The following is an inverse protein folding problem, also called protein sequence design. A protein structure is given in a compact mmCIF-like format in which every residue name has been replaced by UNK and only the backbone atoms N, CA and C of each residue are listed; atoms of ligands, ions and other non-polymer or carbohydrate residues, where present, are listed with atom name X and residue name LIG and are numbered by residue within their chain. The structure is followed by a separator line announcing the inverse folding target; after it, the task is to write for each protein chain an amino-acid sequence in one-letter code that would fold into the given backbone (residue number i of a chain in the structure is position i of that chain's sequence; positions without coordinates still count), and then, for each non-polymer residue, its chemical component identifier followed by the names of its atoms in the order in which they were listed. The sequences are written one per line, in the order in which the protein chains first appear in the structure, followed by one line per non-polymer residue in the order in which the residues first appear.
data_IF_427223699011
#
_entry.id   IF_427223699011
#
_cell.length_a   1.000
_cell.length_b   1.000
_cell.length_c   1.000
_cell.angle_alpha   90.00
_cell.angle_beta   90.00
_cell.angle_gamma   90.00
#
_symmetry.space_group_name_H-M   'P 1'
#
loop_
_entity.id
_entity.type
_entity.pdbx_description
1 polymer ?
#
# COMPACT_ATOMS: atom_id res chain seq x y z
N UNK A 1 -41.50 33.87 -30.48
CA UNK A 1 -40.71 34.89 -30.79
C UNK A 1 -39.02 35.55 -30.44
N UNK A 2 -38.38 35.30 -31.57
CA UNK A 2 -36.93 36.35 -30.94
C UNK A 2 -35.72 35.08 -31.00
N UNK A 3 -35.04 35.38 -31.38
CA UNK A 3 -33.30 34.58 -31.42
C UNK A 3 -32.67 35.77 -31.15
N UNK A 4 -31.51 35.52 -30.67
CA UNK A 4 -30.53 36.31 -30.23
C UNK A 4 -28.88 35.31 -29.77
N UNK A 5 -28.67 35.71 -30.71
CA UNK A 5 -27.05 34.83 -30.51
C UNK A 5 -26.29 36.17 -30.56
N UNK A 6 -24.63 36.26 -29.65
CA UNK A 6 -24.06 37.18 -29.99
C UNK A 6 -22.08 36.24 -29.58
N UNK A 7 -22.18 35.72 -30.88
CA UNK A 7 -20.68 35.48 -31.02
C UNK A 7 -19.65 36.80 -31.66
N UNK A 8 -18.37 36.84 -30.99
CA UNK A 8 -17.26 37.44 -31.56
C UNK A 8 -16.41 36.73 -30.92
N UNK A 9 -15.47 36.11 -31.63
CA UNK A 9 -14.28 36.18 -32.18
C UNK A 9 -13.80 37.62 -33.11
N UNK A 10 -11.59 37.74 -33.19
CA UNK A 10 -11.03 36.86 -33.37
C UNK A 10 -9.60 37.29 -33.15
N UNK A 11 -8.23 36.93 -33.04
CA UNK A 11 -7.36 36.70 -33.24
C UNK A 11 -6.19 37.93 -33.24
N UNK A 12 -5.14 38.01 -32.33
CA UNK A 12 -3.69 38.69 -32.93
C UNK A 12 -2.65 37.24 -32.23
N UNK A 13 -2.14 37.05 -33.74
CA UNK A 13 -1.07 37.44 -34.26
C UNK A 13 0.78 36.98 -34.04
N UNK A 14 1.74 36.32 -34.62
CA UNK A 14 2.69 35.95 -34.24
C UNK A 14 3.81 37.26 -34.37
N UNK A 15 4.81 37.19 -34.03
CA UNK A 15 6.39 37.78 -34.01
C UNK A 15 7.13 37.23 -33.98
N UNK A 16 7.80 36.59 -35.26
CA UNK A 16 9.70 36.05 -35.06
C UNK A 16 10.52 37.38 -34.58
N UNK A 17 11.47 36.90 -34.17
CA UNK A 17 12.32 38.07 -34.23
C UNK A 17 13.79 37.05 -34.30
N UNK A 18 14.56 36.52 -35.35
CA UNK A 18 15.39 36.05 -35.93
C UNK A 18 17.13 37.16 -35.82
N UNK A 19 18.08 36.61 -35.15
CA UNK A 19 19.40 37.40 -35.29
C UNK A 19 20.14 36.54 -35.12
N UNK A 20 20.82 36.91 -36.55
CA UNK A 20 22.00 35.77 -36.92
C UNK A 20 23.14 36.55 -36.89
N UNK A 21 24.30 35.64 -36.20
CA UNK A 21 25.96 35.72 -36.76
C UNK A 21 26.61 36.54 -36.40
N UNK A 22 28.02 36.80 -35.88
CA UNK A 22 29.39 35.37 -36.27
C UNK A 22 30.14 35.21 -35.79
N UNK A 23 30.94 34.09 -35.61
CA UNK A 23 31.88 33.65 -35.61
C UNK A 23 33.38 34.47 -35.04
N UNK A 24 34.16 34.40 -33.92
CA UNK A 24 34.92 32.85 -33.42
C UNK A 24 36.48 33.09 -33.55
N UNK A 25 37.22 32.53 -32.42
CA UNK A 25 38.50 32.62 -32.19
C UNK A 25 38.82 31.09 -31.64
N UNK A 26 39.83 30.64 -31.89
CA UNK A 26 40.41 29.45 -31.22
C UNK A 26 41.59 29.94 -29.77
N UNK A 27 41.68 28.99 -28.67
CA UNK A 27 42.53 28.73 -28.26
C UNK A 27 42.17 27.29 -27.41
N UNK A 28 43.29 26.36 -27.15
CA UNK A 28 42.90 24.80 -26.36
C UNK A 28 43.90 25.19 -25.42
N UNK A 29 43.54 25.11 -24.16
CA UNK A 29 43.80 24.56 -22.81
C UNK A 29 43.05 23.51 -22.08
N UNK A 30 43.56 22.37 -21.88
CA UNK A 30 43.19 21.28 -21.05
C UNK A 30 43.03 21.58 -19.76
N UNK A 31 41.87 21.94 -18.99
CA UNK A 31 41.41 21.00 -17.65
C UNK A 31 40.50 20.53 -17.10
N UNK A 32 40.95 19.32 -16.90
CA UNK A 32 40.49 18.41 -15.97
C UNK A 32 38.95 18.72 -14.90
N UNK A 33 38.11 17.48 -15.17
CA UNK A 33 37.23 17.38 -14.67
C UNK A 33 35.99 18.00 -13.99
N UNK A 34 34.87 16.95 -14.35
CA UNK A 34 33.68 16.84 -13.82
C UNK A 34 32.56 16.79 -14.03
N UNK A 35 32.05 15.56 -14.81
CA UNK A 35 30.80 15.16 -14.68
C UNK A 35 29.31 16.00 -15.16
N UNK A 36 28.75 15.70 -15.89
CA UNK A 36 26.92 15.17 -15.63
C UNK A 36 25.98 16.52 -15.92
N UNK A 37 25.74 16.52 -17.21
CA UNK A 37 24.51 16.37 -17.86
C UNK A 37 23.23 16.65 -17.32
N UNK A 38 22.15 17.50 -17.03
CA UNK A 38 21.01 18.01 -16.85
C UNK A 38 20.19 16.81 -17.30
N UNK A 39 19.29 15.82 -16.41
CA UNK A 39 18.67 15.43 -16.78
C UNK A 39 17.27 16.04 -15.27
N UNK A 40 16.11 16.45 -15.53
CA UNK A 40 14.91 16.25 -14.36
C UNK A 40 14.33 15.15 -14.74
N UNK A 41 14.94 14.33 -13.89
CA UNK A 41 13.59 13.15 -13.83
C UNK A 41 12.37 13.51 -13.10
N UNK A 42 11.47 13.64 -13.91
CA UNK A 42 10.03 13.86 -13.74
C UNK A 42 9.20 12.12 -13.26
N UNK A 43 9.28 12.39 -11.64
CA UNK A 43 8.50 11.52 -10.96
C UNK A 43 7.44 11.58 -11.85
N UNK A 44 6.95 10.87 -12.71
CA UNK A 44 5.55 10.42 -13.15
C UNK A 44 5.79 9.20 -12.44
N UNK A 45 5.01 9.49 -11.14
CA UNK A 45 4.42 8.02 -10.27
C UNK A 45 3.43 6.98 -11.43
N UNK A 46 4.12 6.06 -12.33
CA UNK A 46 3.25 5.57 -13.62
C UNK A 46 2.90 3.96 -12.08
N UNK A 47 1.95 4.40 -11.58
CA UNK A 47 1.16 3.41 -11.02
C UNK A 47 1.11 2.16 -11.73
N UNK A 48 2.07 1.42 -11.95
CA UNK A 48 1.81 0.47 -12.89
C UNK A 48 0.70 -0.54 -12.37
N UNK A 49 -0.17 -1.48 -13.32
CA UNK A 49 -1.08 -1.69 -12.95
C UNK A 49 -0.95 -2.93 -12.41
N UNK A 50 -1.13 -3.07 -11.23
CA UNK A 50 -0.59 -4.04 -10.39
C UNK A 50 -1.67 -5.25 -10.49
N UNK A 51 -1.33 -6.17 -11.51
CA UNK A 51 -2.36 -7.75 -11.95
C UNK A 51 -3.05 -7.94 -10.00
N UNK A 52 -4.23 -8.67 -10.15
CA UNK A 52 -4.70 -8.81 -8.88
C UNK A 52 -3.99 -10.42 -8.66
N UNK A 53 -3.26 -10.43 -7.05
CA UNK A 53 -2.30 -11.65 -7.12
C UNK A 53 -3.53 -12.90 -7.43
N UNK A 54 -4.94 -13.02 -7.15
CA UNK A 54 -5.52 -13.88 -7.23
C UNK A 54 -6.88 -13.56 -7.38
N UNK A 55 -8.11 -14.38 -7.72
CA UNK A 55 -9.44 -13.99 -7.97
C UNK A 55 -10.07 -14.28 -6.70
N UNK A 56 -9.96 -15.81 -5.90
CA UNK A 56 -10.29 -15.91 -4.92
C UNK A 56 -9.73 -15.40 -3.69
N UNK A 57 -10.67 -15.55 -2.22
CA UNK A 57 -9.48 -14.73 -0.90
C UNK A 57 -9.06 -15.60 -0.40
N UNK A 58 -9.23 -16.61 -0.95
CA UNK A 58 -8.07 -17.93 -0.21
C UNK A 58 -6.81 -17.91 -0.58
N UNK A 59 -6.87 -18.27 -2.37
CA UNK A 59 -5.66 -18.17 -2.69
C UNK A 59 -4.75 -16.79 -2.30
N UNK A 60 -5.39 -15.81 -2.64
CA UNK A 60 -4.95 -14.02 -2.27
C UNK A 60 -4.38 -14.17 -1.03
N UNK A 61 -5.12 -14.77 0.07
CA UNK A 61 -4.34 -14.48 1.37
C UNK A 61 -3.52 -15.53 1.58
N UNK A 62 -2.74 -16.61 1.18
CA UNK A 62 -1.69 -17.73 0.90
C UNK A 62 -0.52 -16.85 0.21
N UNK A 63 -0.95 -16.86 -0.45
CA UNK A 63 0.19 -15.30 -1.59
C UNK A 63 0.46 -14.01 -1.11
N UNK A 64 -0.57 -13.56 -0.11
CA UNK A 64 -0.15 -12.54 0.59
C UNK A 64 0.47 -12.87 1.88
N UNK A 65 0.56 -13.80 2.70
CA UNK A 65 1.03 -14.14 3.71
C UNK A 65 2.39 -15.09 3.30
N UNK A 66 2.54 -15.32 2.29
CA UNK A 66 3.79 -16.35 1.96
C UNK A 66 4.88 -16.18 2.79
N UNK A 67 5.61 -17.09 3.52
CA UNK A 67 6.89 -16.58 3.77
C UNK A 67 7.90 -16.64 2.90
N UNK A 68 7.75 -17.08 1.84
CA UNK A 68 9.47 -17.14 0.62
C UNK A 68 8.86 -15.74 -0.30
N UNK A 69 7.93 -15.11 -0.39
CA UNK A 69 7.43 -13.81 -0.94
C UNK A 69 6.41 -12.93 -0.09
N UNK A 70 7.66 -12.03 0.39
CA UNK A 70 6.98 -10.53 1.29
C UNK A 70 6.78 -9.34 0.26
N UNK A 71 6.86 -9.34 -1.01
CA UNK A 71 6.63 -8.79 -2.45
C UNK A 71 5.00 -8.30 -2.74
N UNK A 72 4.50 -9.36 -2.44
CA UNK A 72 2.62 -9.32 -3.01
C UNK A 72 2.25 -8.57 -1.26
N UNK A 73 2.85 -8.86 0.22
CA UNK A 73 2.12 -8.42 1.41
C UNK A 73 2.36 -6.69 1.49
N UNK A 74 3.81 -6.08 0.48
CA UNK A 74 4.35 -4.72 0.70
C UNK A 74 3.18 -4.28 -0.62
N UNK A 75 2.75 -4.58 -1.43
CA UNK A 75 1.97 -4.29 -2.69
C UNK A 75 0.44 -4.02 -2.15
N UNK A 76 -0.16 -5.09 -1.57
CA UNK A 76 -1.61 -5.17 -1.29
C UNK A 76 -1.59 -5.17 0.35
N UNK A 77 -0.79 -4.65 1.06
CA UNK A 77 -1.29 -3.30 2.64
C UNK A 77 -1.86 -2.25 2.30
N UNK A 78 -2.67 -1.76 2.94
CA UNK A 78 -3.04 -0.11 2.41
C UNK A 78 -2.31 0.70 3.28
N UNK A 79 -1.13 1.47 2.47
CA UNK A 79 -0.64 2.89 3.26
C UNK A 79 -1.51 4.34 3.27
N UNK A 80 -2.13 4.86 4.62
CA UNK A 80 -1.85 3.85 5.86
C UNK A 80 -2.96 2.88 6.07
N UNK A 81 -2.07 1.68 6.51
CA UNK A 81 -2.65 0.85 7.39
C UNK A 81 -3.83 1.47 8.39
N UNK A 82 -4.99 0.94 8.64
CA UNK A 82 -6.08 1.21 9.99
C UNK A 82 -5.44 0.16 10.77
N UNK A 83 -5.25 0.47 12.22
CA UNK A 83 -4.88 0.48 13.38
C UNK A 83 -6.34 0.32 14.49
N UNK A 84 -6.75 -0.65 14.84
CA UNK A 84 -8.05 -0.66 15.50
C UNK A 84 -7.73 -1.08 16.64
N UNK A 85 -7.96 -0.99 18.51
CA UNK A 85 -7.33 -1.01 19.45
C UNK A 85 -9.05 -0.61 20.53
N UNK A 86 -8.96 -1.21 21.88
CA UNK A 86 -9.29 -0.86 22.76
C UNK A 86 -9.64 0.10 22.83
N UNK A 87 -10.53 1.45 23.34
CA UNK A 87 -10.18 2.80 23.55
C UNK A 87 -9.51 3.38 25.08
N UNK A 88 -9.90 2.27 25.80
CA UNK A 88 -8.95 2.07 27.07
C UNK A 88 -7.62 2.28 26.75
N UNK A 89 -6.86 1.83 25.93
CA UNK A 89 -5.46 1.55 25.30
C UNK A 89 -4.84 3.01 25.08
N UNK A 90 -5.60 3.56 24.70
CA UNK A 90 -4.91 4.67 23.96
C UNK A 90 -5.81 6.07 24.84
N UNK A 91 -6.71 5.97 25.60
CA UNK A 91 -7.41 7.60 25.85
C UNK A 91 -7.96 7.04 27.11
N UNK A 92 -8.18 8.06 27.90
CA UNK A 92 -9.23 8.43 29.11
C UNK A 92 -10.58 8.40 29.03
N UNK A 93 -11.30 6.66 29.03
CA UNK A 93 -12.44 6.56 28.70
C UNK A 93 -13.36 7.54 29.41
N UNK A 94 -14.19 8.16 29.05
CA UNK A 94 -15.54 8.56 29.38
C UNK A 94 -16.96 7.36 28.77
N UNK A 95 -18.51 8.01 29.61
CA UNK A 95 -19.77 7.13 29.17
C UNK A 95 -19.48 7.52 27.78
N UNK A 96 -19.40 8.67 26.94
CA UNK A 96 -19.47 8.91 25.82
C UNK A 96 -18.29 8.34 24.52
N UNK A 97 -17.24 7.92 25.34
CA UNK A 97 -16.33 7.19 24.40
C UNK A 97 -16.75 6.19 23.25
N UNK A 98 -15.91 6.15 22.16
CA UNK A 98 -16.39 4.52 21.50
C UNK A 98 -15.26 3.80 22.04
N UNK A 99 -16.20 2.62 21.88
CA UNK A 99 -15.59 1.15 22.46
C UNK A 99 -14.09 0.71 21.81
N UNK A 100 -14.27 1.39 20.42
CA UNK A 100 -12.84 1.10 19.94
C UNK A 100 -11.50 2.39 19.42
N UNK A 101 -10.75 2.49 19.68
CA UNK A 101 -9.96 3.46 18.61
C UNK A 101 -9.32 3.13 17.67
N UNK A 102 -9.12 3.85 16.44
CA UNK A 102 -8.75 3.39 14.89
C UNK A 102 -8.10 4.99 14.86
N UNK A 103 -6.43 4.19 14.85
CA UNK A 103 -5.19 4.81 14.27
C UNK A 103 -4.76 4.67 12.71
N UNK A 104 -4.09 5.37 11.85
CA UNK A 104 -3.12 5.17 10.74
C UNK A 104 -2.46 4.96 10.82
N UNK A 105 -1.53 4.00 11.08
CA UNK A 105 0.23 3.58 10.81
C UNK A 105 0.82 3.89 9.08
N UNK A 106 1.66 4.56 8.46
CA UNK A 106 2.00 4.64 7.95
C UNK A 106 3.50 3.85 7.39
N UNK A 107 4.08 3.99 6.51
CA UNK A 107 5.19 3.16 6.11
C UNK A 107 5.85 2.20 6.68
N UNK A 108 7.12 1.41 6.55
CA UNK A 108 7.25 0.45 6.69
C UNK A 108 6.86 -0.21 8.01
N UNK A 109 6.17 0.67 9.46
CA UNK A 109 5.71 0.03 10.41
C UNK A 109 4.19 -0.54 10.93
N UNK A 110 3.43 -0.07 9.30
CA UNK A 110 2.51 -1.15 9.29
C UNK A 110 2.88 -2.61 8.80
N UNK A 111 3.95 -3.14 8.44
CA UNK A 111 4.04 -4.78 8.36
C UNK A 111 3.99 -4.89 9.68
N UNK A 112 4.14 -4.38 10.80
CA UNK A 112 4.53 -5.15 11.91
C UNK A 112 3.05 -5.56 12.43
N UNK A 113 1.71 -5.04 12.16
CA UNK A 113 0.57 -5.44 12.31
C UNK A 113 0.20 -6.81 11.60
N UNK A 114 0.43 -7.12 11.03
CA UNK A 114 0.13 -8.61 10.27
C UNK A 114 1.22 -9.85 10.50
N UNK A 115 1.43 -10.60 11.67
CA UNK A 115 2.55 -11.74 12.01
C UNK A 115 2.20 -12.82 11.25
N UNK A 116 1.13 -13.04 10.41
CA UNK A 116 1.18 -14.40 10.34
C UNK A 116 1.65 -15.11 8.86
N UNK A 117 1.96 -15.86 8.88
CA UNK A 117 2.96 -16.48 7.30
C UNK A 117 2.26 -17.84 6.92
N UNK A 118 2.30 -17.63 5.51
CA UNK A 118 1.61 -19.03 5.16
C UNK A 118 2.95 -19.92 4.99
N UNK A 119 3.62 -21.19 4.89
CA UNK A 119 4.24 -22.14 4.74
C UNK A 119 3.67 -23.15 3.87
N UNK A 120 4.33 -22.54 2.46
CA UNK A 120 3.64 -23.47 1.35
C UNK A 120 3.94 -25.54 1.99
N UNK A 121 4.76 -25.78 2.20
CA UNK A 121 5.37 -26.76 2.48
C UNK A 121 4.84 -27.63 3.24
N UNK A 122 4.32 -26.62 4.31
CA UNK A 122 3.28 -27.58 5.58
C UNK A 122 1.55 -27.14 5.10
N UNK A 123 1.13 -26.54 4.19
CA UNK A 123 0.48 -25.89 3.40
C UNK A 123 -0.37 -25.40 5.37
N UNK A 124 0.53 -24.37 5.59
CA UNK A 124 -0.12 -23.81 7.77
C UNK A 124 0.12 -22.39 6.95
N UNK A 125 -0.39 -21.58 7.92
CA UNK A 125 -0.25 -20.43 8.62
C UNK A 125 0.17 -20.87 10.03
N UNK A 126 1.27 -19.52 10.18
CA UNK A 126 1.61 -19.47 11.60
C UNK A 126 2.43 -18.27 11.85
N UNK A 127 2.41 -18.28 13.31
CA UNK A 127 2.89 -16.73 13.61
C UNK A 127 4.18 -16.42 13.48
N UNK A 128 5.03 -15.70 13.47
CA UNK A 128 6.60 -14.86 13.11
C UNK A 128 6.43 -13.97 13.58
N UNK A 129 7.59 -14.04 14.62
CA UNK A 129 8.34 -12.67 15.37
C UNK A 129 8.93 -11.75 14.34
N UNK A 130 8.83 -10.51 14.69
CA UNK A 130 8.48 -9.38 13.90
C UNK A 130 10.23 -8.85 13.51
N UNK A 131 10.87 -9.80 12.50
CA UNK A 131 12.32 -9.51 12.05
C UNK A 131 13.08 -10.73 12.08
N UNK A 132 12.02 -11.85 12.30
CA UNK A 132 12.68 -13.24 12.05
C UNK A 132 13.36 -13.61 10.92
N UNK A 133 14.63 -14.04 10.87
CA UNK A 133 14.99 -14.42 9.46
C UNK A 133 14.71 -15.69 9.08
N UNK A 134 13.97 -16.02 7.71
CA UNK A 134 14.24 -17.57 7.28
C UNK A 134 13.07 -18.04 8.63
N UNK A 135 12.07 -17.82 9.02
CA UNK A 135 11.22 -18.76 9.54
C UNK A 135 10.53 -20.20 9.22
N UNK A 136 10.34 -20.43 10.12
CA UNK A 136 10.05 -21.78 10.04
C UNK A 136 8.60 -21.95 10.82
N UNK A 137 7.34 -22.80 10.01
CA UNK A 137 6.37 -23.45 10.81
C UNK A 137 6.70 -23.59 12.44
N UNK A 138 6.29 -23.27 13.50
CA UNK A 138 6.92 -24.20 14.99
C UNK A 138 5.93 -25.74 14.76
N UNK A 139 5.33 -26.22 13.89
CA UNK A 139 4.65 -27.73 14.21
C UNK A 139 3.82 -27.90 12.49
N UNK A 140 3.51 -28.92 12.75
CA UNK A 140 3.04 -29.47 11.69
C UNK A 140 1.23 -28.95 11.42
N UNK A 141 0.52 -28.35 12.77
CA UNK A 141 -0.45 -27.92 12.50
C UNK A 141 -1.02 -26.67 12.17
N UNK A 142 -0.06 -25.75 12.24
CA UNK A 142 0.04 -24.63 12.64
C UNK A 142 -1.05 -23.63 13.09
N UNK A 143 -1.45 -22.50 13.06
CA UNK A 143 -1.95 -21.44 14.03
C UNK A 143 -3.15 -21.60 13.30
N UNK A 144 -4.14 -21.98 14.40
CA UNK A 144 -5.86 -22.02 14.01
C UNK A 144 -6.24 -20.45 12.97
N UNK A 145 -7.36 -20.43 12.32
CA UNK A 145 -7.40 -19.51 12.12
C UNK A 145 -9.12 -19.42 11.25
N UNK A 146 -9.66 -18.41 11.23
CA UNK A 146 -11.21 -18.36 10.69
C UNK A 146 -11.21 -17.21 9.39
N UNK A 147 -12.28 -17.60 8.75
CA UNK A 147 -12.16 -16.71 7.92
C UNK A 147 -14.03 -16.32 7.23
N UNK A 148 -14.24 -14.95 7.75
CA UNK A 148 -15.49 -14.83 7.38
C UNK A 148 -15.85 -13.66 6.37
N UNK A 149 -16.99 -13.86 5.63
CA UNK A 149 -17.17 -13.48 4.54
C UNK A 149 -18.26 -11.86 5.06
N UNK A 150 -17.86 -10.66 5.15
CA UNK A 150 -18.59 -9.50 5.21
C UNK A 150 -19.84 -9.23 4.58
N UNK A 151 -20.08 -8.51 4.54
CA UNK A 151 -21.51 -7.55 3.90
C UNK A 151 -21.29 -6.43 3.09
N UNK A 152 -20.39 -7.27 1.93
CA UNK A 152 -20.02 -6.21 1.16
C UNK A 152 -18.86 -7.04 0.28
N UNK A 153 -18.49 -8.44 -0.13
CA UNK A 153 -17.35 -8.71 -0.53
C UNK A 153 -15.94 -8.46 0.46
N UNK A 154 -16.29 -8.21 1.57
CA UNK A 154 -15.05 -8.07 2.59
C UNK A 154 -14.88 -9.10 2.84
N UNK A 155 -13.29 -10.07 3.76
CA UNK A 155 -13.45 -10.67 4.34
C UNK A 155 -12.15 -10.41 5.45
N UNK A 156 -13.33 -11.00 6.71
CA UNK A 156 -12.64 -10.67 8.27
C UNK A 156 -11.65 -12.37 8.23
N UNK A 157 -10.25 -12.16 8.74
CA UNK A 157 -9.26 -13.39 9.08
C UNK A 157 -8.77 -13.01 10.04
N UNK A 158 -9.64 -13.84 11.40
CA UNK A 158 -9.07 -13.80 12.49
C UNK A 158 -8.10 -15.44 12.86
N UNK A 159 -6.92 -14.93 14.03
CA UNK A 159 -6.35 -16.11 14.00
C UNK A 159 -5.53 -16.33 15.79
N UNK A 160 -5.97 -17.24 15.91
CA UNK A 160 -6.22 -17.53 17.37
C UNK A 160 -7.36 -18.27 17.66
N UNK A 161 -7.36 -18.47 19.34
CA UNK A 161 -8.90 -18.71 20.00
C UNK A 161 -9.48 -17.54 21.25
N UNK A 162 -10.41 -17.54 21.14
CA UNK A 162 -11.22 -17.45 22.33
C UNK A 162 -10.74 -15.66 22.47
N UNK A 163 -10.01 -15.43 23.72
CA UNK A 163 -9.38 -14.12 23.95
C UNK A 163 -8.03 -13.76 23.29
N UNK A 164 -7.36 -14.46 22.51
CA UNK A 164 -6.23 -14.23 22.14
C UNK A 164 -6.34 -13.75 20.63
N UNK A 165 -7.10 -13.26 19.95
CA UNK A 165 -7.83 -13.08 18.47
C UNK A 165 -7.29 -11.74 18.04
N UNK A 166 -6.40 -12.17 16.83
CA UNK A 166 -5.66 -11.07 15.95
C UNK A 166 -6.57 -11.27 14.78
N UNK A 167 -7.57 -10.01 14.64
CA UNK A 167 -8.07 -9.91 13.20
C UNK A 167 -7.73 -8.85 12.41
N UNK A 168 -8.30 -8.89 10.48
CA UNK A 168 -7.69 -8.54 9.61
C UNK A 168 -8.79 -8.23 8.74
N UNK A 169 -8.98 -7.17 8.48
CA UNK A 169 -10.13 -6.75 7.34
C UNK A 169 -9.35 -6.77 6.18
N UNK A 170 -9.74 -7.36 4.91
CA UNK A 170 -9.39 -7.57 3.55
C UNK A 170 -11.04 -6.79 2.63
N UNK A 171 -10.52 -5.97 1.95
CA UNK A 171 -11.93 -5.17 0.92
C UNK A 171 -10.86 -5.01 -0.41
N UNK A 172 -11.52 -4.77 -1.14
CA UNK A 172 -11.59 -5.06 -2.39
C UNK A 172 -11.15 -3.69 -3.25
N UNK A 173 -10.01 -3.22 -3.41
CA UNK A 173 -9.78 -2.04 -3.85
C UNK A 173 -9.11 -1.90 -5.44
N UNK A 174 -9.70 -1.39 -6.29
CA UNK A 174 -9.55 -1.38 -8.11
C UNK A 174 -9.68 -2.74 -8.62
N UNK A 175 -10.38 -3.66 -7.76
CA UNK A 175 -10.52 -4.97 -8.25
C UNK A 175 -9.72 -6.22 -7.30
N UNK A 176 -8.68 -5.66 -6.83
CA UNK A 176 -7.90 -6.31 -5.69
C UNK A 176 -8.06 -6.81 -4.37
N UNK A 177 -7.99 -7.75 -3.55
CA UNK A 177 -7.95 -7.81 -2.29
C UNK A 177 -6.69 -6.60 -1.90
N UNK A 178 -6.98 -6.07 -0.51
CA UNK A 178 -5.85 -5.44 0.11
C UNK A 178 -6.34 -5.66 1.59
N UNK A 179 -5.27 -5.72 2.40
CA UNK A 179 -5.17 -5.21 4.03
C UNK A 179 -5.65 -4.41 3.93
N UNK A 180 -6.49 -3.51 4.69
CA UNK A 180 -7.30 -2.26 4.89
C UNK A 180 -7.39 -1.81 6.57
N UNK A 181 -7.39 -3.28 7.11
CA UNK A 181 -7.58 -2.93 8.61
C UNK A 181 -6.78 -4.08 9.19
N UNK A 182 -5.73 -4.07 10.60
CA UNK A 182 -5.69 -4.72 11.38
C UNK A 182 -5.96 -4.52 13.05
N UNK A 183 -6.96 -4.97 13.17
CA UNK A 183 -7.70 -5.02 14.61
C UNK A 183 -7.69 -6.20 15.81
N UNK A 184 -7.08 -5.40 16.86
CA UNK A 184 -6.23 -6.22 18.05
C UNK A 184 -6.92 -5.28 19.32
N UNK A 185 -8.04 -6.41 19.79
CA UNK A 185 -9.15 -5.84 20.62
C UNK A 185 -8.41 -6.66 21.96
N UNK A 186 -7.63 -7.50 22.17
CA UNK A 186 -6.85 -7.95 23.03
C UNK A 186 -7.48 -7.31 24.97
N UNK A 187 -7.70 -7.43 25.59
CA UNK A 187 -7.90 -7.06 26.79
C UNK A 187 -6.68 -6.99 27.78
#
# INVERSE_FOLDING_TARGET
MRMGACHLNPYIAFAAVLCVSMAGCNSSAQAVTSQQREHPTQHKEQSAAVDCPAKDFETFLQRYADSADDSVRRSFTDDPLEYEVPTYTVEDMTDSSPLTHISKIKGPSRFELFSYRYFRNAKVFDHVDPGEENPKPEGDAGFPFTIEAGTGGDHTVSFGMEYEIDSYLFKRSKGCWRLTRAINLRD
#
